data_IF_003622233116
#
_entry.id   IF_003622233116
#
_cell.length_a   1.000
_cell.length_b   1.000
_cell.length_c   1.000
_cell.angle_alpha   90.00
_cell.angle_beta   90.00
_cell.angle_gamma   90.00
#
_symmetry.space_group_name_H-M   'P 1'
#
loop_
_entity.id
_entity.type
_entity.pdbx_description
1 polymer ?
#
# COMPACT_ATOMS: atom_id res chain seq x y z
N UNK A 1 -31.95 -57.36 -45.97
CA UNK A 1 -32.32 -56.73 -47.69
C UNK A 1 -32.50 -55.66 -47.51
N UNK A 2 -32.04 -54.70 -48.41
CA UNK A 2 -32.39 -53.27 -48.67
C UNK A 2 -33.38 -52.50 -48.50
N UNK A 3 -33.07 -51.41 -48.06
CA UNK A 3 -32.33 -49.90 -48.89
C UNK A 3 -32.90 -48.91 -48.42
N UNK A 4 -31.78 -47.89 -48.05
CA UNK A 4 -32.18 -46.27 -48.56
C UNK A 4 -33.51 -45.56 -48.68
N UNK A 5 -33.77 -44.30 -48.05
CA UNK A 5 -33.28 -43.00 -48.79
C UNK A 5 -33.68 -42.02 -47.92
N UNK A 6 -33.23 -40.94 -48.27
CA UNK A 6 -32.81 -39.73 -47.54
C UNK A 6 -33.56 -38.38 -48.08
N UNK A 7 -33.99 -37.33 -47.10
CA UNK A 7 -33.92 -35.76 -47.95
C UNK A 7 -35.16 -35.38 -46.75
N UNK A 8 -34.03 -34.64 -46.16
CA UNK A 8 -33.72 -33.07 -46.64
C UNK A 8 -34.76 -31.64 -46.88
N UNK A 9 -35.38 -30.98 -46.42
CA UNK A 9 -35.20 -29.57 -46.19
C UNK A 9 -36.38 -28.56 -45.45
N UNK A 10 -36.14 -27.41 -45.02
CA UNK A 10 -36.61 -26.48 -44.89
C UNK A 10 -37.96 -25.60 -44.78
N UNK A 11 -38.32 -25.27 -43.16
CA UNK A 11 -39.04 -24.12 -43.19
C UNK A 11 -39.31 -23.31 -41.76
N UNK A 12 -38.57 -22.78 -41.20
CA UNK A 12 -38.53 -21.29 -41.43
C UNK A 12 -39.55 -20.92 -40.48
N UNK A 13 -39.06 -19.69 -39.59
CA UNK A 13 -39.64 -18.74 -38.93
C UNK A 13 -39.81 -19.47 -36.75
N UNK A 14 -38.51 -19.11 -36.74
CA UNK A 14 -38.55 -18.54 -34.76
C UNK A 14 -38.51 -17.62 -35.10
N UNK A 15 -39.19 -16.25 -34.26
CA UNK A 15 -39.26 -15.01 -34.34
C UNK A 15 -37.71 -14.47 -33.38
N UNK A 16 -36.97 -13.69 -34.28
CA UNK A 16 -36.25 -12.52 -33.16
C UNK A 16 -37.52 -11.65 -32.40
N UNK A 17 -37.16 -11.76 -31.34
CA UNK A 17 -37.49 -10.88 -29.95
C UNK A 17 -36.11 -10.67 -29.53
N UNK A 18 -35.99 -9.23 -29.92
CA UNK A 18 -34.67 -8.00 -29.44
C UNK A 18 -35.56 -7.56 -28.07
N UNK A 19 -35.36 -8.19 -27.27
CA UNK A 19 -35.85 -7.32 -26.27
C UNK A 19 -34.54 -6.34 -26.09
N UNK A 20 -34.51 -5.39 -26.18
CA UNK A 20 -33.74 -4.01 -26.28
C UNK A 20 -33.75 -3.67 -24.21
N UNK A 21 -33.09 -4.73 -23.47
CA UNK A 21 -32.51 -4.03 -22.36
C UNK A 21 -31.22 -3.53 -22.61
N UNK A 22 -32.03 -1.81 -22.34
CA UNK A 22 -30.91 -1.18 -22.10
C UNK A 22 -29.94 -1.44 -20.56
N UNK A 23 -29.46 -1.86 -20.73
CA UNK A 23 -28.90 -2.27 -19.04
C UNK A 23 -28.54 -0.49 -19.04
N UNK A 24 -28.60 0.03 -18.27
CA UNK A 24 -27.89 0.61 -17.92
C UNK A 24 -26.80 0.47 -17.27
N UNK A 25 -25.54 -0.29 -17.98
CA UNK A 25 -24.27 -0.04 -17.29
C UNK A 25 -23.97 0.68 -16.45
N UNK A 26 -23.42 0.43 -15.45
CA UNK A 26 -22.59 1.71 -14.41
C UNK A 26 -21.69 2.38 -15.61
N UNK A 27 -21.33 3.38 -15.93
CA UNK A 27 -20.56 3.93 -15.99
C UNK A 27 -19.48 3.58 -14.98
N UNK A 28 -18.72 2.80 -15.40
CA UNK A 28 -17.59 2.36 -14.37
C UNK A 28 -16.59 3.90 -14.75
N UNK A 29 -16.74 4.28 -13.55
CA UNK A 29 -15.51 5.61 -13.37
C UNK A 29 -14.70 5.38 -14.09
N UNK A 30 -14.26 5.59 -15.22
CA UNK A 30 -13.08 5.58 -16.04
C UNK A 30 -12.56 6.89 -16.03
N UNK A 31 -11.71 7.17 -14.71
CA UNK A 31 -11.23 8.28 -15.08
C UNK A 31 -10.06 8.64 -13.57
N UNK A 32 -8.98 8.56 -13.92
CA UNK A 32 -7.65 8.64 -12.65
C UNK A 32 -6.97 7.34 -11.77
N UNK A 33 -7.58 5.73 -12.55
CA UNK A 33 -5.99 5.18 -12.87
C UNK A 33 -5.32 5.83 -13.52
N UNK A 34 -4.11 5.88 -13.30
CA UNK A 34 -3.05 4.66 -12.66
C UNK A 34 -1.70 5.68 -12.10
N UNK A 35 -2.01 4.90 -10.59
CA UNK A 35 -1.51 4.78 -9.26
C UNK A 35 -0.03 4.02 -9.56
N UNK A 36 -0.99 3.11 -10.32
CA UNK A 36 -0.53 1.63 -10.31
C UNK A 36 -0.29 1.26 -11.84
N UNK A 37 0.99 1.00 -12.95
CA UNK A 37 0.62 0.60 -14.20
C UNK A 37 0.03 -0.68 -14.58
N UNK A 38 -0.37 -0.98 -15.83
CA UNK A 38 -1.33 -2.29 -16.06
C UNK A 38 -0.30 -3.21 -16.21
N UNK A 39 0.83 -3.41 -16.04
CA UNK A 39 1.98 -4.11 -15.81
C UNK A 39 2.48 -4.82 -14.03
N UNK A 40 2.27 -3.51 -13.45
CA UNK A 40 2.53 -3.65 -12.19
C UNK A 40 1.40 -4.51 -11.80
N UNK A 41 0.16 -4.24 -11.89
CA UNK A 41 -1.16 -4.54 -11.94
C UNK A 41 -1.25 -6.52 -11.77
N UNK A 42 -0.78 -6.42 -13.21
CA UNK A 42 -1.09 -7.87 -13.66
C UNK A 42 0.59 -8.75 -12.94
N UNK A 43 1.52 -7.92 -12.94
CA UNK A 43 2.55 -8.54 -11.74
C UNK A 43 2.04 -9.26 -10.40
N UNK A 44 1.48 -8.20 -10.11
CA UNK A 44 1.21 -8.42 -8.16
C UNK A 44 -0.29 -9.66 -8.37
N UNK A 45 -0.92 -9.70 -9.62
CA UNK A 45 -2.40 -10.85 -9.76
C UNK A 45 -1.45 -11.86 -10.24
N UNK A 46 -0.73 -12.08 -10.70
CA UNK A 46 0.22 -13.21 -11.41
C UNK A 46 0.86 -14.05 -10.17
N UNK A 47 1.45 -12.99 -9.31
CA UNK A 47 2.24 -13.35 -8.03
C UNK A 47 0.99 -13.93 -7.05
N UNK A 48 -0.24 -13.07 -6.81
CA UNK A 48 -0.73 -13.89 -6.33
C UNK A 48 -1.33 -15.43 -6.92
N UNK A 49 -1.69 -15.26 -7.36
CA UNK A 49 -2.18 -16.66 -8.06
C UNK A 49 -0.77 -17.97 -8.03
N UNK A 50 0.69 -17.60 -8.21
CA UNK A 50 1.97 -18.15 -8.10
C UNK A 50 1.76 -18.46 -6.70
N UNK A 51 1.50 -17.27 -5.54
CA UNK A 51 1.73 -17.78 -3.71
C UNK A 51 0.16 -18.30 -3.40
N UNK A 52 -0.75 -18.11 -3.79
CA UNK A 52 -2.13 -18.63 -3.52
C UNK A 52 -2.07 -19.36 -1.82
N UNK A 53 -2.40 -20.89 -1.94
CA UNK A 53 -2.04 -21.47 -0.59
C UNK A 53 -0.66 -21.66 -0.48
N UNK A 54 0.11 -22.01 -1.34
CA UNK A 54 1.70 -22.67 -1.07
C UNK A 54 2.33 -21.70 -0.20
N UNK A 55 2.33 -20.25 -0.21
CA UNK A 55 3.07 -20.09 1.12
C UNK A 55 2.70 -20.73 2.39
N UNK A 56 1.63 -20.84 2.69
CA UNK A 56 0.90 -21.35 3.82
C UNK A 56 2.04 -23.19 3.94
N UNK A 57 2.77 -23.76 3.63
CA UNK A 57 3.53 -24.75 2.94
C UNK A 57 5.34 -24.53 3.21
N UNK A 58 5.25 -23.06 3.01
CA UNK A 58 6.90 -22.94 3.15
C UNK A 58 7.05 -22.78 4.68
N UNK A 59 8.52 -23.16 4.96
CA UNK A 59 8.89 -22.69 6.01
C UNK A 59 8.50 -21.63 6.98
N UNK A 60 7.96 -21.81 8.36
CA UNK A 60 7.71 -20.36 9.33
C UNK A 60 8.96 -20.00 9.58
N UNK A 61 8.82 -19.05 10.04
CA UNK A 61 9.99 -18.38 10.84
C UNK A 61 9.89 -17.96 11.92
N UNK A 62 10.61 -17.80 13.21
CA UNK A 62 10.26 -17.38 14.39
C UNK A 62 10.44 -15.68 14.44
N UNK A 63 11.58 -15.35 13.67
CA UNK A 63 11.49 -13.53 13.70
C UNK A 63 11.63 -13.24 12.21
N UNK A 64 11.37 -11.82 12.08
CA UNK A 64 11.94 -11.54 10.34
C UNK A 64 13.19 -11.75 10.22
N UNK A 65 13.80 -11.88 9.26
CA UNK A 65 15.47 -11.60 8.59
C UNK A 65 16.19 -10.32 9.04
N UNK A 66 16.80 -10.34 9.10
CA UNK A 66 17.92 -9.03 9.22
C UNK A 66 18.11 -8.72 7.93
N UNK A 67 19.02 -7.85 7.41
CA UNK A 67 18.83 -7.59 6.21
C UNK A 67 17.67 -7.24 4.84
N UNK A 68 16.61 -8.13 5.10
CA UNK A 68 15.18 -7.74 4.40
C UNK A 68 14.32 -6.43 5.01
N UNK A 69 14.10 -5.65 4.28
CA UNK A 69 13.28 -4.56 4.22
C UNK A 69 12.09 -4.99 5.10
N UNK A 70 11.65 -3.98 5.89
CA UNK A 70 10.55 -4.49 6.67
C UNK A 70 9.43 -3.83 5.86
N UNK A 71 8.67 -4.65 5.54
CA UNK A 71 6.99 -4.30 4.90
C UNK A 71 6.36 -3.29 5.61
N UNK A 72 5.65 -2.58 4.70
CA UNK A 72 4.74 -1.26 5.39
C UNK A 72 3.92 -1.29 5.88
N UNK A 73 3.27 -2.92 6.38
CA UNK A 73 2.43 -2.93 7.21
C UNK A 73 2.73 -3.54 8.59
N UNK A 74 4.60 -4.10 8.75
CA UNK A 74 5.16 -4.15 9.61
C UNK A 74 5.66 -5.62 9.70
N UNK A 75 5.90 -6.33 10.41
CA UNK A 75 6.40 -7.32 10.73
C UNK A 75 5.54 -8.84 12.23
N UNK A 76 4.28 -8.16 12.30
CA UNK A 76 3.83 -8.53 13.31
C UNK A 76 2.86 -9.62 12.67
N UNK A 77 3.50 -10.93 12.79
CA UNK A 77 2.47 -12.16 12.37
C UNK A 77 3.32 -13.36 12.02
N UNK A 78 2.99 -14.07 11.32
CA UNK A 78 3.26 -15.36 10.63
C UNK A 78 4.02 -14.88 9.54
N UNK A 79 5.45 -15.28 9.28
CA UNK A 79 6.70 -14.83 8.49
C UNK A 79 6.85 -16.63 7.54
N UNK A 80 6.72 -16.79 6.45
CA UNK A 80 7.30 -17.80 6.04
C UNK A 80 8.19 -17.00 5.19
N UNK A 81 9.06 -18.36 4.62
CA UNK A 81 10.40 -18.06 3.56
C UNK A 81 10.21 -19.49 2.80
N UNK A 82 10.41 -19.32 1.27
CA UNK A 82 10.35 -20.08 0.34
C UNK A 82 11.96 -20.79 0.46
N UNK A 83 12.15 -22.06 -0.29
CA UNK A 83 12.98 -22.89 -0.28
C UNK A 83 14.11 -21.82 -0.64
N UNK A 84 14.13 -20.92 -1.74
CA UNK A 84 15.52 -20.21 -2.12
C UNK A 84 15.94 -19.12 -0.80
N UNK A 85 14.66 -18.53 -0.27
CA UNK A 85 15.10 -17.94 0.91
C UNK A 85 15.74 -18.39 2.22
N UNK A 86 15.15 -19.52 1.91
CA UNK A 86 16.12 -20.77 3.03
C UNK A 86 17.31 -21.45 3.38
N UNK A 87 18.02 -21.08 1.55
CA UNK A 87 19.43 -21.60 1.78
C UNK A 87 20.26 -21.16 2.49
N UNK A 88 20.47 -19.86 2.04
CA UNK A 88 21.48 -19.51 3.47
C UNK A 88 20.57 -17.79 4.22
N UNK A 89 19.98 -17.97 5.12
CA UNK A 89 19.19 -17.01 6.37
C UNK A 89 19.88 -15.77 5.91
N UNK A 90 20.79 -15.44 6.13
CA UNK A 90 22.04 -14.29 6.15
C UNK A 90 21.96 -13.66 4.49
N UNK A 91 22.27 -14.30 3.39
CA UNK A 91 21.77 -14.16 2.07
C UNK A 91 20.63 -14.30 1.42
N UNK A 92 19.70 -13.47 1.08
CA UNK A 92 18.46 -13.94 0.33
C UNK A 92 19.25 -13.51 -1.25
N UNK A 93 19.56 -14.80 -1.78
CA UNK A 93 19.43 -14.84 -3.34
C UNK A 93 18.42 -14.11 -4.25
N UNK A 94 18.74 -13.78 -5.65
CA UNK A 94 17.25 -13.66 -6.47
C UNK A 94 17.02 -15.00 -6.56
N UNK A 95 15.26 -15.08 -6.33
CA UNK A 95 14.12 -15.59 -6.20
C UNK A 95 13.76 -16.13 -4.65
N UNK A 96 14.30 -15.64 -3.86
CA UNK A 96 13.93 -15.55 -2.33
C UNK A 96 12.65 -14.50 -2.18
N UNK A 97 11.51 -15.19 -1.39
CA UNK A 97 10.53 -14.71 -0.92
C UNK A 97 10.10 -14.93 0.34
N UNK A 98 9.58 -14.05 0.95
CA UNK A 98 8.81 -13.65 2.22
C UNK A 98 7.92 -12.94 2.10
N UNK A 99 7.04 -13.95 2.89
CA UNK A 99 5.39 -13.36 3.23
C UNK A 99 5.12 -13.22 4.57
N UNK A 100 4.89 -12.21 4.89
CA UNK A 100 4.01 -11.90 6.32
C UNK A 100 2.80 -11.60 6.15
N UNK A 101 2.20 -12.57 7.35
CA UNK A 101 0.38 -12.83 7.49
C UNK A 101 0.32 -11.86 8.63
N UNK A 102 -0.13 -10.71 8.30
CA UNK A 102 -0.52 -9.40 9.60
C UNK A 102 -1.50 -10.36 10.17
N UNK A 103 -1.11 -10.13 11.50
CA UNK A 103 -2.65 -10.77 12.45
C UNK A 103 -3.67 -9.53 13.18
N UNK A 104 -5.23 -9.68 13.13
CA UNK A 104 -5.31 -8.51 14.36
C UNK A 104 -6.24 -9.85 14.76
N UNK A 105 -6.57 -10.30 15.98
CA UNK A 105 -8.15 -10.30 16.72
C UNK A 105 -7.24 -11.76 16.24
N UNK A 106 -6.88 -12.37 16.31
CA UNK A 106 -6.35 -14.00 15.67
C UNK A 106 -6.64 -14.34 14.09
N UNK A 107 -6.61 -13.12 13.41
CA UNK A 107 -7.25 -13.40 12.35
C UNK A 107 -6.44 -13.30 11.32
N UNK A 108 -5.99 -13.14 9.88
CA UNK A 108 -5.41 -12.87 8.94
C UNK A 108 -5.23 -11.12 8.39
N UNK A 109 -5.44 -10.21 8.38
CA UNK A 109 -6.35 -8.99 7.66
C UNK A 109 -5.65 -8.83 6.56
N UNK A 110 -4.06 -9.31 6.34
CA UNK A 110 -3.21 -8.48 5.21
C UNK A 110 -2.25 -9.37 5.03
N UNK A 111 -1.63 -9.78 3.93
CA UNK A 111 -0.67 -10.50 3.67
C UNK A 111 0.55 -9.44 2.63
N UNK A 112 1.77 -9.15 3.66
CA UNK A 112 2.95 -9.13 2.83
C UNK A 112 3.75 -9.54 2.25
N UNK A 113 3.85 -9.44 0.83
CA UNK A 113 4.68 -10.63 0.12
C UNK A 113 6.21 -9.29 -0.29
N UNK A 114 7.55 -10.06 -0.31
CA UNK A 114 8.56 -9.41 -0.66
C UNK A 114 9.47 -10.43 -1.28
N UNK A 115 9.81 -10.00 -2.45
CA UNK A 115 10.13 -10.78 -3.80
C UNK A 115 11.41 -10.38 -3.99
N UNK A 116 12.66 -11.06 -3.19
CA UNK A 116 14.00 -10.80 -4.13
C UNK A 116 13.76 -10.46 -5.53
N UNK A 117 14.02 -9.57 -6.34
CA UNK A 117 13.70 -9.75 -7.58
C UNK A 117 15.19 -9.22 -8.18
N UNK A 118 15.14 -9.80 -9.56
CA UNK A 118 16.62 -9.61 -10.36
C UNK A 118 17.43 -8.02 -9.73
N UNK A 119 18.72 -8.03 -10.32
CA UNK A 119 19.51 -6.34 -10.34
C UNK A 119 18.60 -5.67 -10.75
N UNK A 120 18.41 -4.32 -10.43
CA UNK A 120 18.40 -3.28 -11.17
C UNK A 120 16.54 -2.64 -11.34
N UNK A 121 15.87 -3.85 -10.44
CA UNK A 121 14.37 -3.57 -10.27
C UNK A 121 13.70 -2.75 -9.63
N UNK A 122 14.40 -2.97 -8.63
CA UNK A 122 13.77 -1.92 -7.49
C UNK A 122 15.26 -1.22 -6.04
N UNK A 123 16.14 -0.52 -7.03
CA UNK A 123 17.33 -0.12 -6.63
C UNK A 123 17.40 0.48 -5.40
N UNK A 124 15.88 0.83 -4.87
CA UNK A 124 15.26 1.78 -4.13
C UNK A 124 15.68 0.80 -2.23
N UNK A 125 15.34 -0.28 -2.48
CA UNK A 125 14.57 -1.23 -1.33
C UNK A 125 15.97 -2.55 -1.84
N UNK A 126 17.04 -2.15 -2.45
CA UNK A 126 17.91 -3.31 -2.45
C UNK A 126 17.21 -4.73 -3.58
N UNK A 127 16.58 -4.34 -4.28
CA UNK A 127 15.79 -4.82 -5.23
C UNK A 127 14.84 -5.82 -4.53
N UNK A 128 14.66 -5.39 -3.65
CA UNK A 128 13.04 -5.71 -3.07
C UNK A 128 11.79 -5.53 -3.93
N UNK A 129 10.97 -6.39 -4.10
CA UNK A 129 10.07 -5.67 -4.35
C UNK A 129 8.47 -5.96 -3.24
N UNK A 130 8.47 -5.22 -2.95
CA UNK A 130 6.76 -5.76 -1.80
C UNK A 130 5.43 -5.70 -2.91
N UNK A 131 4.44 -6.32 -2.53
CA UNK A 131 2.86 -6.35 -2.90
C UNK A 131 2.59 -6.90 -1.18
N UNK A 132 1.73 -5.83 -1.23
CA UNK A 132 0.29 -6.23 0.35
C UNK A 132 -0.77 -6.43 -0.40
N UNK A 133 -1.54 -7.20 -0.18
CA UNK A 133 -2.64 -8.14 -0.59
C UNK A 133 -3.50 -8.00 0.45
N UNK A 134 -4.70 -8.02 0.71
CA UNK A 134 -5.64 -8.50 1.66
C UNK A 134 -6.21 -9.85 1.22
N UNK A 135 -6.71 -10.45 2.60
CA UNK A 135 -6.80 -12.06 2.60
C UNK A 135 -7.22 -12.66 1.68
N UNK A 136 -8.04 -12.09 0.30
CA UNK A 136 -8.74 -11.76 -0.85
C UNK A 136 -7.80 -12.64 -1.94
N UNK A 137 -6.75 -12.05 -1.60
CA UNK A 137 -5.97 -11.52 -2.76
C UNK A 137 -5.74 -10.13 -3.67
N UNK A 138 -6.91 -8.90 -2.85
CA UNK A 138 -7.50 -7.93 -3.88
C UNK A 138 -5.62 -7.33 -3.04
N UNK A 139 -5.22 -6.23 -4.04
CA UNK A 139 -4.04 -6.12 -4.22
C UNK A 139 -3.65 -4.51 -3.87
N UNK A 140 -3.34 -4.21 -2.16
CA UNK A 140 -3.54 -3.02 -1.92
C UNK A 140 -2.44 -1.90 -2.03
N UNK A 141 -1.30 -2.45 -2.07
CA UNK A 141 -0.64 -1.42 -2.48
C UNK A 141 0.94 -2.23 -3.53
N UNK A 142 1.57 -1.77 -4.02
CA UNK A 142 2.80 -2.30 -4.51
C UNK A 142 4.00 -1.34 -4.72
N UNK A 143 5.22 -2.02 -4.81
CA UNK A 143 6.51 -0.65 -4.53
C UNK A 143 6.74 0.06 -6.04
N UNK A 144 6.08 -0.82 -6.91
CA UNK A 144 5.59 -0.17 -8.30
C UNK A 144 4.54 1.37 -8.29
N UNK A 145 3.72 1.08 -7.18
CA UNK A 145 2.60 2.24 -6.77
C UNK A 145 3.45 4.15 -7.42
N UNK A 146 2.88 4.65 -7.93
CA UNK A 146 3.54 5.99 -8.65
C UNK A 146 3.71 6.95 -7.19
N UNK A 147 4.35 7.17 -6.97
CA UNK A 147 5.46 7.77 -5.75
C UNK A 147 5.05 8.88 -5.16
N UNK A 148 4.04 9.86 -6.44
CA UNK A 148 4.01 11.14 -6.33
C UNK A 148 2.71 11.18 -5.01
N UNK A 149 1.55 10.42 -4.67
CA UNK A 149 1.00 10.43 -3.59
C UNK A 149 1.32 8.69 -2.85
N UNK A 150 2.09 8.34 -3.63
CA UNK A 150 2.53 6.62 -2.30
C UNK A 150 3.09 7.34 -1.10
N UNK A 151 2.61 7.35 0.11
CA UNK A 151 3.59 7.86 1.29
C UNK A 151 3.60 6.83 2.02
N UNK A 152 4.88 6.18 2.56
CA UNK A 152 4.69 4.97 3.20
C UNK A 152 3.69 4.56 4.72
N UNK A 153 3.49 3.39 4.98
CA UNK A 153 2.44 2.73 5.59
C UNK A 153 0.75 3.32 5.40
N UNK A 154 0.53 4.30 4.24
CA UNK A 154 -0.69 4.83 3.80
C UNK A 154 -0.84 3.98 2.02
N UNK A 155 -2.17 3.75 2.30
CA UNK A 155 -2.45 3.14 1.01
C UNK A 155 -3.44 4.12 0.40
N UNK A 156 -3.10 5.36 -0.80
CA UNK A 156 -3.36 6.15 -1.71
C UNK A 156 -4.02 6.02 -3.02
N UNK A 157 -5.59 6.23 -3.15
CA UNK A 157 -6.28 5.85 -4.36
C UNK A 157 -6.84 6.83 -4.63
N UNK A 158 -7.31 7.37 -6.23
CA UNK A 158 -7.71 8.46 -6.85
C UNK A 158 -9.08 7.69 -7.34
N UNK A 159 -10.55 8.42 -6.95
CA UNK A 159 -11.29 8.06 -6.70
C UNK A 159 -12.16 9.20 -7.33
N UNK A 160 -13.09 9.37 -8.65
CA UNK A 160 -13.62 10.00 -8.82
C UNK A 160 -12.86 12.04 -8.87
N UNK A 161 -11.47 11.88 -9.04
CA UNK A 161 -10.78 12.73 -9.12
C UNK A 161 -10.47 13.68 -7.63
N UNK A 162 -10.92 12.95 -6.42
CA UNK A 162 -10.44 13.00 -5.17
C UNK A 162 -9.53 11.85 -4.76
N UNK A 163 -8.94 12.24 -4.11
CA UNK A 163 -7.38 11.47 -3.20
C UNK A 163 -8.03 10.92 -1.78
N UNK A 164 -8.27 9.27 -1.70
CA UNK A 164 -8.51 8.84 -0.46
C UNK A 164 -7.18 8.31 -0.25
N UNK A 165 -7.06 8.16 0.98
CA UNK A 165 -5.82 7.61 2.04
C UNK A 165 -6.24 7.25 3.39
N UNK A 166 -5.82 5.55 3.27
CA UNK A 166 -5.77 4.99 4.29
C UNK A 166 -4.95 4.39 4.70
N UNK A 167 -4.61 3.88 6.15
CA UNK A 167 -3.84 3.19 6.46
C UNK A 167 -3.43 2.15 6.40
N UNK A 168 -2.34 1.46 5.85
CA UNK A 168 -2.28 -0.12 5.17
C UNK A 168 -2.69 -1.04 6.23
N UNK A 169 -3.20 -0.72 7.60
CA UNK A 169 -3.85 -1.42 8.38
C UNK A 169 -5.68 -1.03 8.58
N UNK A 170 -5.77 -0.12 7.74
CA UNK A 170 -7.72 0.04 8.35
C UNK A 170 -8.49 -0.78 7.44
N UNK A 171 -9.59 -1.39 8.25
CA UNK A 171 -10.70 -1.79 8.18
C UNK A 171 -11.23 -1.71 6.80
N UNK A 172 -11.20 -0.43 6.69
CA UNK A 172 -11.64 0.16 5.80
C UNK A 172 -11.06 0.09 3.81
N UNK A 173 -10.10 -0.61 3.92
CA UNK A 173 -9.65 -0.77 2.92
C UNK A 173 -9.83 -1.62 1.65
N UNK A 174 -10.46 -2.28 2.15
CA UNK A 174 -11.15 -3.80 1.28
C UNK A 174 -12.36 -2.88 0.36
N UNK A 175 -13.23 -2.23 1.20
CA UNK A 175 -14.37 -0.70 0.81
C UNK A 175 -13.63 -0.10 -0.51
N UNK A 176 -12.64 0.67 -0.21
CA UNK A 176 -11.52 1.50 -0.87
C UNK A 176 -11.54 0.96 -2.27
N UNK A 177 -10.61 -0.48 -2.24
CA UNK A 177 -10.06 -0.90 -3.44
C UNK A 177 -10.97 -1.58 -3.95
N UNK A 178 -12.69 -1.97 -3.62
CA UNK A 178 -13.70 -1.82 -4.42
C UNK A 178 -13.84 -0.80 -5.29
N UNK A 179 -13.42 0.15 -4.85
CA UNK A 179 -14.01 1.58 -5.41
C UNK A 179 -15.52 2.35 -4.70
N UNK A 180 -15.48 1.39 -3.39
CA UNK A 180 -16.40 1.97 -2.73
C UNK A 180 -15.80 3.04 -1.58
N UNK A 181 -16.68 3.93 -1.37
CA UNK A 181 -16.40 5.30 -0.19
C UNK A 181 -16.94 4.63 0.98
N UNK A 182 -15.79 4.22 1.84
CA UNK A 182 -15.87 3.96 3.21
C UNK A 182 -16.79 4.84 3.70
N UNK A 183 -17.74 4.56 4.60
CA UNK A 183 -19.12 4.96 5.46
C UNK A 183 -18.67 5.85 5.98
N UNK A 184 -18.01 5.61 7.06
CA UNK A 184 -17.28 6.93 8.12
C UNK A 184 -15.85 6.98 7.09
N UNK A 185 -15.67 8.31 6.83
CA UNK A 185 -14.68 9.23 6.36
C UNK A 185 -14.78 10.69 6.75
N UNK A 186 -13.78 11.55 6.64
CA UNK A 186 -13.68 13.28 6.89
C UNK A 186 -13.27 13.25 5.07
N UNK A 187 -13.79 14.45 4.74
CA UNK A 187 -13.76 15.21 3.82
C UNK A 187 -12.24 16.60 4.14
N UNK A 188 -11.60 16.33 2.65
CA UNK A 188 -10.68 18.11 3.19
C UNK A 188 -11.02 18.66 2.00
N UNK A 189 -11.04 19.65 1.32
CA UNK A 189 -11.41 19.97 0.19
C UNK A 189 -10.02 20.77 -0.06
N UNK A 190 -9.06 20.76 -0.54
CA UNK A 190 -7.85 21.27 -0.84
C UNK A 190 -6.73 20.87 -0.16
N UNK A 191 -7.04 19.96 0.93
CA UNK A 191 -5.87 19.38 1.37
C UNK A 191 -5.00 18.29 1.08
N UNK A 192 -4.91 17.78 0.14
CA UNK A 192 -4.40 17.28 -0.54
C UNK A 192 -3.30 17.83 -1.34
N UNK A 193 -2.29 16.80 -2.03
CA UNK A 193 -1.03 17.12 -3.23
C UNK A 193 -1.42 17.51 -4.03
N UNK A 194 -1.60 18.43 -4.78
CA UNK A 194 -2.09 19.58 -6.47
C UNK A 194 -3.22 19.94 -5.67
N UNK A 195 -3.40 20.65 -4.62
CA UNK A 195 -5.06 21.26 -3.74
C UNK A 195 -6.47 20.18 -4.25
N UNK A 196 -5.80 18.68 -4.38
CA UNK A 196 -7.00 17.51 -4.53
C UNK A 196 -7.67 18.11 -3.00
N UNK A 197 -9.22 17.22 -3.50
CA UNK A 197 -10.20 16.77 -2.03
C UNK A 197 -9.24 15.72 -1.31
N UNK A 198 -8.83 15.87 -0.67
CA UNK A 198 -8.19 14.46 0.87
C UNK A 198 -9.33 13.92 1.24
N UNK A 199 -9.78 12.87 0.98
CA UNK A 199 -10.74 12.00 2.10
C UNK A 199 -10.13 10.62 2.81
N UNK A 200 -10.03 10.31 3.83
CA UNK A 200 -9.82 9.13 4.81
C UNK A 200 -10.67 8.93 5.91
N UNK A 201 -10.45 7.80 6.46
CA UNK A 201 -11.45 7.22 7.78
C UNK A 201 -11.33 8.41 9.06
N UNK A 202 -10.15 9.25 9.47
CA UNK A 202 -9.89 10.15 10.17
C UNK A 202 -9.43 11.44 9.88
N UNK A 203 -9.57 12.39 10.77
CA UNK A 203 -8.68 13.41 10.79
C UNK A 203 -7.23 13.63 11.05
N UNK A 204 -7.14 12.53 11.81
CA UNK A 204 -5.40 11.98 12.34
C UNK A 204 -4.95 11.20 11.32
N UNK A 205 -5.45 10.16 10.48
CA UNK A 205 -4.90 9.64 9.48
C UNK A 205 -4.66 10.51 8.13
N UNK A 206 -5.73 11.20 8.32
CA UNK A 206 -5.27 12.74 6.84
C UNK A 206 -4.09 12.98 7.14
N UNK A 207 -4.14 13.63 8.84
CA UNK A 207 -2.70 14.46 9.09
C UNK A 207 -1.94 13.76 9.30
N UNK A 208 -1.67 12.80 9.76
CA UNK A 208 -0.36 11.86 9.11
C UNK A 208 0.12 11.60 8.03
N UNK A 209 -0.96 11.27 6.66
CA UNK A 209 -0.26 11.44 5.88
C UNK A 209 0.13 12.32 5.26
N UNK A 210 -0.70 14.04 5.59
CA UNK A 210 -0.05 15.48 4.93
C UNK A 210 1.36 15.58 5.33
N UNK A 211 1.77 14.90 6.74
CA UNK A 211 2.98 14.76 7.39
C UNK A 211 3.99 13.69 6.99
N UNK A 212 3.54 12.89 6.37
CA UNK A 212 4.62 11.53 5.78
C UNK A 212 4.91 11.98 4.36
N UNK A 213 6.33 12.27 3.93
CA UNK A 213 7.10 12.88 3.24
C UNK A 213 8.12 12.06 3.06
N UNK A 214 8.86 11.92 1.91
CA UNK A 214 9.74 11.11 1.66
C UNK A 214 11.30 11.90 2.57
N UNK A 215 12.21 10.95 2.61
CA UNK A 215 13.36 11.67 3.74
C UNK A 215 13.05 12.09 4.78
N UNK A 216 11.92 11.48 5.44
CA UNK A 216 11.41 11.75 6.54
C UNK A 216 10.72 10.26 7.43
N UNK A 217 11.15 9.75 8.45
CA UNK A 217 10.08 9.19 9.53
C UNK A 217 9.17 9.91 10.08
N UNK A 218 7.86 9.59 10.11
CA UNK A 218 6.87 10.35 10.90
C UNK A 218 6.12 9.56 11.81
N UNK A 219 6.09 9.82 13.08
CA UNK A 219 5.14 8.49 13.80
C UNK A 219 4.38 9.57 14.50
N UNK A 220 2.86 9.47 14.62
CA UNK A 220 1.99 10.25 15.38
C UNK A 220 1.29 9.54 16.78
N UNK A 221 1.48 10.56 17.40
CA UNK A 221 0.95 10.45 19.20
C UNK A 221 0.20 11.40 19.27
N UNK A 222 -0.51 11.19 19.84
CA UNK A 222 -1.72 12.21 20.61
C UNK A 222 -2.00 13.40 20.10
N UNK A 223 -2.04 13.09 18.83
CA UNK A 223 -2.60 14.19 17.90
C UNK A 223 -0.88 15.49 17.66
N UNK A 224 0.19 14.66 17.45
CA UNK A 224 1.19 15.67 17.73
C UNK A 224 1.78 14.58 16.22
N UNK A 225 2.90 15.35 15.75
CA UNK A 225 3.82 14.41 14.75
C UNK A 225 5.17 14.67 15.03
N UNK A 226 5.68 13.58 15.26
CA UNK A 226 7.01 13.21 15.93
C UNK A 226 7.53 13.13 14.21
N UNK A 227 9.18 13.66 13.91
CA UNK A 227 9.23 13.81 12.53
C UNK A 227 10.98 13.34 12.92
N UNK A 228 11.70 12.74 12.17
CA UNK A 228 12.85 12.31 12.35
C UNK A 228 13.35 12.08 10.43
N UNK A 229 14.21 12.55 10.50
CA UNK A 229 15.45 12.37 9.28
C UNK A 229 15.53 10.64 9.15
N UNK A 230 15.46 10.15 7.74
CA UNK A 230 15.07 9.06 7.79
C UNK A 230 16.57 8.36 7.72
N UNK A 231 17.32 7.05 8.37
CA UNK A 231 18.41 6.67 8.79
C UNK A 231 18.96 6.72 9.69
N UNK A 232 18.43 7.86 9.90
CA UNK A 232 19.23 8.60 11.75
C UNK A 232 19.20 8.10 12.85
N UNK A 233 19.96 7.99 14.03
CA UNK A 233 20.23 6.57 15.15
C UNK A 233 18.59 7.55 15.70
N UNK A 234 18.23 8.71 16.18
CA UNK A 234 17.09 9.46 16.22
C UNK A 234 15.73 8.20 15.39
N UNK A 235 15.56 8.49 14.82
CA UNK A 235 14.64 7.34 13.83
C UNK A 235 14.46 6.26 14.23
N UNK A 236 15.85 5.59 14.96
CA UNK A 236 15.66 3.90 14.90
C UNK A 236 15.63 4.10 16.66
N UNK A 237 16.07 4.59 17.29
CA UNK A 237 15.95 4.87 18.58
C UNK A 237 14.73 5.25 19.23
N UNK A 238 13.81 5.86 18.34
CA UNK A 238 12.49 6.12 18.17
C UNK A 238 11.38 5.12 18.50
N UNK A 239 11.50 4.18 17.77
CA UNK A 239 10.82 2.89 17.64
C UNK A 239 11.24 1.91 18.45
N UNK A 240 12.46 1.45 19.35
CA UNK A 240 12.55 0.84 20.28
C UNK A 240 12.30 1.22 21.54
N UNK A 241 12.95 2.63 22.03
CA UNK A 241 12.64 3.21 23.13
C UNK A 241 11.58 4.49 23.19
N UNK A 242 11.04 4.70 22.46
CA UNK A 242 10.22 6.14 22.19
C UNK A 242 10.73 7.04 22.23
N UNK A 243 10.04 7.95 22.94
CA UNK A 243 10.20 9.53 23.17
C UNK A 243 11.53 9.53 23.86
N UNK A 244 12.43 11.04 22.92
CA UNK A 244 13.88 11.04 23.17
C UNK A 244 13.86 11.93 24.34
N UNK A 245 14.66 11.76 25.27
CA UNK A 245 14.62 12.85 26.00
C UNK A 245 14.99 14.20 25.72
N UNK A 246 15.52 14.50 24.36
CA UNK A 246 15.58 15.74 24.30
C UNK A 246 15.26 16.19 23.02
N UNK A 247 13.89 16.71 22.75
CA UNK A 247 13.21 17.34 21.60
C UNK A 247 12.94 18.81 21.72
N UNK A 248 12.78 18.49 20.59
CA UNK A 248 11.83 20.26 20.66
C UNK A 248 10.61 19.94 19.87
N UNK A 249 9.65 20.96 20.40
CA UNK A 249 8.21 21.40 20.24
C UNK A 249 7.98 22.54 19.74
N UNK A 250 7.20 22.32 17.88
CA UNK A 250 7.05 23.94 17.43
C UNK A 250 5.55 23.63 17.45
N UNK A 251 4.28 24.24 17.90
CA UNK A 251 3.05 23.82 18.03
C UNK A 251 2.61 25.22 17.04
N UNK A 252 1.90 24.30 15.81
CA UNK A 252 1.10 24.71 14.89
C UNK A 252 1.75 24.78 13.20
N UNK A 253 2.98 24.43 12.98
CA UNK A 253 3.90 23.98 12.76
C UNK A 253 3.35 23.47 11.38
N UNK A 254 3.15 21.99 11.52
CA UNK A 254 2.81 21.15 10.83
C UNK A 254 1.31 21.29 9.74
N UNK A 255 0.65 20.68 8.74
CA UNK A 255 -0.37 20.73 8.49
C UNK A 255 -1.53 20.58 9.38
N UNK A 256 -2.49 20.99 9.02
CA UNK A 256 -3.72 21.30 10.13
C UNK A 256 -3.80 21.75 11.30
N UNK A 257 -2.52 22.91 11.34
CA UNK A 257 -2.01 23.58 12.36
C UNK A 257 -1.55 22.40 13.50
N UNK A 258 -1.62 20.74 12.77
CA UNK A 258 -0.71 20.21 13.59
C UNK A 258 0.82 20.83 14.76
N UNK A 259 1.04 20.19 16.10
CA UNK A 259 2.13 20.63 16.59
C UNK A 259 2.93 19.49 16.17
N UNK A 260 4.20 19.89 15.40
CA UNK A 260 5.54 18.84 15.55
C UNK A 260 6.65 19.08 16.14
N UNK A 261 6.52 17.93 16.49
CA UNK A 261 7.72 17.55 17.58
C UNK A 261 9.42 16.80 16.67
N UNK A 262 10.59 17.20 17.22
CA UNK A 262 11.93 16.50 16.47
C UNK A 262 12.52 16.03 17.17
N UNK A 263 14.28 15.57 17.17
CA UNK A 263 15.06 15.81 18.21
C UNK A 263 15.73 17.33 18.16
N UNK A 264 15.75 18.15 17.41
CA UNK A 264 16.57 19.49 17.47
C UNK A 264 15.30 20.02 15.84
N UNK A 265 16.22 21.14 15.98
CA UNK A 265 15.23 22.19 15.58
C UNK A 265 15.67 22.49 14.41
N UNK A 266 17.09 21.55 13.97
CA UNK A 266 17.68 21.77 12.43
C UNK A 266 16.64 20.87 11.45
N UNK A 267 16.24 19.89 12.21
CA UNK A 267 15.31 18.69 11.64
C UNK A 267 13.70 18.94 11.35
N UNK A 268 13.53 20.22 12.16
CA UNK A 268 11.96 20.84 12.03
C UNK A 268 12.14 21.95 10.63
N UNK A 269 12.99 22.45 10.78
CA UNK A 269 13.48 23.57 9.48
C UNK A 269 13.89 22.35 8.14
N UNK A 270 14.33 21.63 8.32
CA UNK A 270 14.69 20.84 7.30
C UNK A 270 13.36 20.55 6.40
N UNK A 271 12.50 19.04 7.56
CA UNK A 271 10.87 18.82 7.30
C UNK A 271 9.82 20.07 6.44
N UNK A 272 10.07 21.22 7.29
CA UNK A 272 9.30 22.41 6.54
C UNK A 272 10.07 23.11 4.98
N UNK A 273 11.17 22.46 5.12
CA UNK A 273 11.70 23.11 3.92
C UNK A 273 12.60 24.43 3.77
N UNK A 274 12.31 25.16 5.41
CA UNK A 274 13.27 26.32 5.92
C UNK A 274 14.68 26.26 5.81
N UNK A 275 14.90 26.45 4.46
CA UNK A 275 16.59 26.70 4.46
C UNK A 275 17.20 27.54 5.28
N UNK A 276 18.04 27.50 6.11
CA UNK A 276 18.87 27.95 6.73
C UNK A 276 20.09 28.55 6.45
N UNK A 277 19.49 29.25 5.03
CA UNK A 277 20.67 30.16 4.59
C UNK A 277 21.49 31.25 5.86
N UNK A 278 22.78 30.96 5.78
CA UNK A 278 23.79 31.35 6.98
C UNK A 278 23.70 33.35 6.35
N UNK A 279 23.02 33.69 7.40
CA UNK A 279 22.79 35.11 7.59
C UNK A 279 24.72 35.66 7.47
N UNK A 280 25.19 36.18 6.02
CA UNK A 280 26.55 36.64 5.88
C UNK A 280 26.45 38.21 6.80
#
# INVERSE_FOLDING_TARGET
MMMFRARLEFGVRTLLLVAASLLCLPTASMADDEIRTADHQKYADDFWAFLGDRYTKWEKLDQFPAGVPTPEAGIEGNVYANKVAMKDSSKFDYGSILVVEHIRDGKPYAISSLYRSRLDVNKKNDDWYEVLYLTDGSVAKTSGDNAKFSHEGFVAKLVDGRLWVLPVDSPALAELLEGNAPEKHVTLPGAGPDRKTLKSDSRETAAAYMVARPGFVTYWEDGRAWVFEEGTEAATSFSENGVPEKHVTVIGAGPMRTTLKAPDRETIDAFLGVSLEPKH
#
